data_IF_535079350357
#
_entry.id   IF_535079350357
#
_cell.length_a   1.000
_cell.length_b   1.000
_cell.length_c   1.000
_cell.angle_alpha   90.00
_cell.angle_beta   90.00
_cell.angle_gamma   90.00
#
_symmetry.space_group_name_H-M   'P 1'
#
loop_
_entity.id
_entity.type
_entity.pdbx_description
1 polymer ?
#
# COMPACT_ATOMS: atom_id res chain seq x y z
N UNK A 1 0.47 23.36 -7.05
CA UNK A 1 0.26 22.87 -5.85
C UNK A 1 -0.95 21.98 -5.62
N UNK A 2 -1.05 21.62 -4.53
CA UNK A 2 -2.36 20.82 -4.61
C UNK A 2 -2.79 20.07 -3.07
N UNK A 3 -4.26 20.44 -3.00
CA UNK A 3 -4.75 19.74 -1.69
C UNK A 3 -6.31 19.00 -2.09
N UNK A 4 -6.52 17.72 -1.56
CA UNK A 4 -7.49 17.25 -1.83
C UNK A 4 -7.63 16.09 -0.90
N UNK A 5 -8.77 15.47 -0.83
CA UNK A 5 -9.23 14.44 0.06
C UNK A 5 -9.36 12.83 -0.27
N UNK A 6 -9.10 11.80 0.19
CA UNK A 6 -9.37 10.36 -0.06
C UNK A 6 -10.49 10.11 -0.60
N UNK A 7 -11.73 11.14 0.01
CA UNK A 7 -12.75 10.46 -0.52
C UNK A 7 -13.58 10.87 -1.71
N UNK A 8 -12.69 12.10 -2.42
CA UNK A 8 -12.67 12.52 -3.76
C UNK A 8 -11.59 11.67 -4.69
N UNK A 9 -11.11 10.85 -4.27
CA UNK A 9 -10.00 10.20 -5.21
C UNK A 9 -10.48 8.84 -5.33
N UNK A 10 -10.26 8.15 -6.52
CA UNK A 10 -10.84 6.96 -7.51
C UNK A 10 -10.42 5.87 -6.63
N UNK A 11 -11.22 4.47 -6.83
CA UNK A 11 -10.46 3.76 -6.00
C UNK A 11 -10.34 2.42 -7.03
N UNK A 12 -9.13 2.46 -7.02
CA UNK A 12 -8.90 1.35 -8.80
C UNK A 12 -9.00 -0.47 -7.73
N UNK A 13 -9.12 -0.71 -8.59
CA UNK A 13 -9.14 -2.82 -7.66
C UNK A 13 -8.37 -3.05 -7.87
N UNK A 14 -7.42 -3.90 -7.47
CA UNK A 14 -6.27 -4.01 -7.63
C UNK A 14 -6.25 -5.49 -7.63
N UNK A 15 -7.72 -6.60 -7.95
CA UNK A 15 -7.34 -7.95 -7.94
C UNK A 15 -7.29 -8.28 -9.49
N UNK A 16 -6.96 -7.75 -10.88
CA UNK A 16 -6.23 -7.86 -11.81
C UNK A 16 -4.48 -7.96 -11.56
N UNK A 17 -4.19 -7.50 -10.35
CA UNK A 17 -2.48 -8.22 -10.18
C UNK A 17 -2.30 -8.49 -9.05
N UNK A 18 -3.06 -9.45 -8.88
CA UNK A 18 -3.28 -10.75 -8.34
C UNK A 18 -3.86 -10.45 -6.66
N UNK A 19 -4.16 -9.44 -6.02
CA UNK A 19 -4.59 -9.18 -4.58
C UNK A 19 -6.30 -9.36 -4.42
N UNK A 20 -6.42 -9.57 -3.50
CA UNK A 20 -7.65 -10.11 -2.96
C UNK A 20 -7.91 -9.16 -2.06
N UNK A 21 -9.64 -8.82 -2.43
CA UNK A 21 -10.15 -7.83 -1.20
C UNK A 21 -9.08 -6.70 -1.23
N UNK A 22 -8.95 -6.04 -2.42
CA UNK A 22 -7.87 -4.92 -2.28
C UNK A 22 -7.74 -3.44 -3.26
N UNK A 23 -7.83 -2.28 -3.06
CA UNK A 23 -8.14 -1.47 -3.93
C UNK A 23 -6.92 -0.18 -3.39
N UNK A 24 -6.52 0.74 -4.45
CA UNK A 24 -5.69 1.73 -4.12
C UNK A 24 -5.97 3.08 -4.41
N UNK A 25 -5.64 3.90 -3.67
CA UNK A 25 -5.97 5.62 -4.36
C UNK A 25 -5.02 6.33 -4.54
N UNK A 26 -4.94 6.63 -5.38
CA UNK A 26 -3.63 7.71 -5.73
C UNK A 26 -3.36 9.08 -5.39
N UNK A 27 -3.14 9.44 -4.22
CA UNK A 27 -2.92 10.93 -3.86
C UNK A 27 -2.39 11.67 -3.83
N UNK A 28 -1.12 11.39 -4.37
CA UNK A 28 -0.02 12.73 -4.86
C UNK A 28 0.80 11.35 -5.87
N UNK A 29 0.56 12.66 -7.31
CA UNK A 29 2.02 11.66 -8.06
C UNK A 29 2.10 12.98 -9.11
N UNK A 30 2.25 12.45 -10.03
CA UNK A 30 3.01 13.45 -11.44
C UNK A 30 1.83 14.12 -11.59
N UNK A 31 0.75 13.93 -11.54
CA UNK A 31 -0.75 14.37 -12.32
C UNK A 31 -0.55 16.00 -10.93
N UNK A 32 -0.46 15.90 -9.57
CA UNK A 32 -0.29 16.72 -8.84
C UNK A 32 1.23 17.73 -8.76
N UNK A 33 2.33 17.04 -9.67
CA UNK A 33 3.19 17.72 -9.76
C UNK A 33 4.48 17.21 -9.04
N UNK A 34 4.34 15.80 -8.25
CA UNK A 34 5.24 15.12 -7.75
C UNK A 34 5.99 14.30 -8.54
N UNK A 35 7.18 14.53 -9.35
CA UNK A 35 6.98 13.60 -11.01
C UNK A 35 7.82 12.05 -10.58
N UNK A 36 8.70 12.03 -9.62
CA UNK A 36 9.70 10.99 -8.34
C UNK A 36 8.85 10.17 -7.85
N UNK A 37 7.88 10.46 -6.90
CA UNK A 37 7.30 9.42 -6.11
C UNK A 37 5.81 9.43 -6.14
N UNK A 38 4.78 8.60 -5.87
CA UNK A 38 3.73 8.17 -5.76
C UNK A 38 3.22 8.39 -4.40
N UNK A 39 2.26 8.97 -3.75
CA UNK A 39 1.33 8.06 -2.53
C UNK A 39 0.75 7.82 -2.97
N UNK A 40 -0.02 6.84 -2.73
CA UNK A 40 -0.90 5.86 -2.60
C UNK A 40 -1.62 5.44 -1.48
N UNK A 41 -2.99 5.42 -1.20
CA UNK A 41 -3.64 5.39 0.12
C UNK A 41 -4.14 3.44 -0.35
N UNK A 42 -4.00 2.49 0.63
CA UNK A 42 -3.78 1.40 0.08
C UNK A 42 -5.07 0.78 1.66
N UNK A 43 -6.20 0.16 0.79
CA UNK A 43 -7.09 -0.44 1.55
C UNK A 43 -7.28 -2.11 1.37
N UNK A 44 -7.16 -2.58 2.39
CA UNK A 44 -7.47 -4.22 1.84
C UNK A 44 -8.62 -4.54 2.94
N UNK A 45 -9.35 -5.13 1.89
CA UNK A 45 -11.07 -5.37 2.78
C UNK A 45 -10.43 -6.45 4.03
N UNK A 46 -11.92 -7.05 5.14
CA UNK A 46 -11.53 -7.99 5.85
C UNK A 46 -11.36 -9.52 5.44
N UNK A 47 -9.97 -10.05 5.54
CA UNK A 47 -9.33 -11.29 4.75
C UNK A 47 -8.74 -10.98 3.21
N UNK A 48 -9.10 -9.60 3.05
CA UNK A 48 -8.03 -9.68 2.19
C UNK A 48 -6.23 -8.99 1.83
N UNK A 49 -5.78 -9.41 0.91
CA UNK A 49 -3.81 -9.49 1.08
C UNK A 49 -3.44 -8.56 -0.06
N UNK A 50 -2.96 -8.10 -0.43
CA UNK A 50 -1.66 -7.76 -1.59
C UNK A 50 -1.04 -9.08 -2.09
N UNK A 51 -0.72 -9.15 -3.18
CA UNK A 51 -0.07 -10.13 -4.01
C UNK A 51 1.15 -10.73 -2.96
N UNK A 52 1.93 -11.83 -2.99
CA UNK A 52 3.15 -11.91 -2.96
C UNK A 52 3.98 -11.69 -3.83
N UNK A 53 5.30 -10.79 -4.15
CA UNK A 53 6.03 -10.26 -5.03
C UNK A 53 7.07 -9.60 -4.17
N UNK A 54 7.99 -9.43 -5.54
CA UNK A 54 9.23 -8.67 -5.35
C UNK A 54 9.41 -7.24 -6.31
N UNK A 55 10.03 -6.71 -6.47
CA UNK A 55 10.36 -5.70 -7.13
C UNK A 55 11.58 -4.84 -7.04
N UNK A 56 11.94 -4.21 -8.16
CA UNK A 56 13.50 -3.65 -7.97
C UNK A 56 13.37 -1.72 -7.91
N UNK A 57 11.80 -1.86 -7.06
CA UNK A 57 12.24 -0.70 -6.16
C UNK A 57 11.25 -0.67 -4.44
N UNK A 58 12.07 0.05 -4.08
CA UNK A 58 11.54 0.22 -2.10
C UNK A 58 10.43 0.61 -2.42
N UNK A 59 9.76 0.83 -1.34
CA UNK A 59 8.93 1.38 -0.67
C UNK A 59 8.74 1.55 0.92
N UNK A 60 7.84 2.69 1.20
CA UNK A 60 7.58 3.03 2.92
C UNK A 60 6.33 3.32 2.66
N UNK A 61 5.99 2.89 4.10
CA UNK A 61 4.16 2.04 4.18
C UNK A 61 4.08 2.99 5.84
N UNK A 62 3.12 3.49 6.17
CA UNK A 62 2.42 3.54 7.05
C UNK A 62 0.85 3.53 7.47
N UNK A 63 0.73 2.61 8.60
CA UNK A 63 -0.44 2.66 8.88
C UNK A 63 -1.33 3.08 9.50
N UNK A 64 -2.89 3.26 8.50
CA UNK A 64 -3.55 4.03 9.38
C UNK A 64 -4.51 4.22 10.22
N UNK A 65 -4.77 2.75 9.63
CA UNK A 65 -6.51 2.16 10.38
C UNK A 65 -6.08 0.75 10.55
N UNK A 66 -6.95 -0.09 11.50
CA UNK A 66 -6.68 -1.35 11.04
C UNK A 66 -5.76 -2.31 11.82
N UNK A 67 -5.77 -3.27 11.56
CA UNK A 67 -4.46 -4.33 12.41
C UNK A 67 -4.31 -5.51 10.86
N UNK A 68 -3.16 -6.21 11.13
CA UNK A 68 -2.45 -7.03 10.12
C UNK A 68 -1.29 -7.84 10.28
N UNK A 69 -0.63 -8.13 8.71
CA UNK A 69 0.49 -8.60 9.26
C UNK A 69 1.27 -8.60 7.82
N UNK A 70 2.43 -7.85 7.78
CA UNK A 70 3.42 -7.58 6.30
C UNK A 70 4.57 -8.86 6.61
N UNK A 71 4.17 -9.62 5.95
CA UNK A 71 5.27 -10.69 5.38
C UNK A 71 6.38 -10.28 4.58
N UNK A 72 7.93 -10.41 4.92
CA UNK A 72 8.70 -9.68 4.23
C UNK A 72 9.70 -10.63 4.74
N UNK A 73 10.61 -10.87 4.26
CA UNK A 73 11.95 -11.72 4.49
C UNK A 73 11.66 -12.96 4.43
N UNK A 74 10.23 -13.90 4.69
CA UNK A 74 10.16 -14.85 5.63
C UNK A 74 9.80 -15.04 6.49
N UNK A 75 9.50 -13.49 7.00
CA UNK A 75 9.38 -13.18 8.78
C UNK A 75 8.04 -12.31 8.72
N UNK A 76 7.09 -12.52 9.58
CA UNK A 76 6.07 -11.52 9.57
C UNK A 76 6.21 -10.49 10.99
N UNK A 77 5.73 -9.47 10.15
CA UNK A 77 5.84 -8.29 11.66
C UNK A 77 4.28 -7.74 11.33
N UNK A 78 3.70 -7.51 12.90
CA UNK A 78 2.89 -7.31 13.29
C UNK A 78 1.81 -5.80 12.83
N UNK A 79 1.26 -5.15 12.12
CA UNK A 79 0.77 -4.07 11.59
C UNK A 79 -0.67 -3.77 12.34
N UNK A 80 -0.57 -1.93 12.74
CA UNK A 80 -1.38 -1.40 13.78
C UNK A 80 -1.77 -0.20 13.36
N UNK A 81 -2.43 0.87 13.69
CA UNK A 81 -2.16 1.75 13.35
C UNK A 81 -0.93 2.90 14.12
N UNK A 82 -0.11 3.50 13.20
CA UNK A 82 1.13 4.00 13.51
C UNK A 82 2.52 3.87 13.15
N UNK A 83 2.36 2.05 12.53
CA UNK A 83 2.93 1.05 12.02
C UNK A 83 3.70 1.84 11.04
N UNK A 84 4.98 2.30 10.71
CA UNK A 84 5.97 2.34 9.58
C UNK A 84 6.35 1.00 9.29
N UNK A 85 6.85 1.35 8.27
CA UNK A 85 7.65 -0.23 7.04
C UNK A 85 8.65 0.26 6.33
N UNK A 86 9.64 -0.15 5.69
CA UNK A 86 10.55 -0.21 4.79
C UNK A 86 10.49 -1.16 4.22
N UNK A 87 10.45 -1.41 2.57
CA UNK A 87 10.47 -2.55 2.44
C UNK A 87 11.37 -2.24 1.24
N UNK A 88 12.67 -2.49 1.38
CA UNK A 88 13.93 -2.66 0.36
C UNK A 88 13.29 -3.60 -1.11
N UNK A 89 13.93 -2.51 -2.09
CA UNK A 89 14.32 -3.23 -3.96
C UNK A 89 14.37 -4.53 -3.31
N UNK A 90 13.50 -5.76 -3.93
CA UNK A 90 13.77 -7.46 -4.57
C UNK A 90 13.48 -8.02 -3.33
N UNK A 91 13.40 -7.54 -2.07
CA UNK A 91 12.31 -8.32 -1.05
C UNK A 91 11.32 -8.79 -1.28
N UNK A 92 11.24 -10.07 -1.22
CA UNK A 92 9.53 -10.87 -1.10
C UNK A 92 8.59 -10.31 -0.30
N UNK A 93 7.51 -9.59 -0.64
CA UNK A 93 6.47 -9.09 0.57
C UNK A 93 4.99 -9.08 0.01
N UNK A 94 4.46 -9.18 1.54
CA UNK A 94 2.89 -9.55 1.50
C UNK A 94 2.28 -9.02 2.60
N UNK A 95 1.20 -8.23 2.00
CA UNK A 95 0.34 -7.53 3.09
C UNK A 95 -0.70 -8.35 3.19
N UNK A 96 -1.47 -8.28 4.84
CA UNK A 96 -2.36 -9.16 4.86
C UNK A 96 -3.44 -8.71 6.09
N UNK A 97 -4.70 -8.75 6.06
CA UNK A 97 -5.58 -7.50 6.90
C UNK A 97 -6.53 -9.30 8.04
N UNK A 98 -5.53 -9.35 8.85
CA UNK A 98 -5.75 -10.25 10.03
C UNK A 98 -6.83 -9.76 10.83
N UNK A 99 -7.22 -8.37 10.75
CA UNK A 99 -8.32 -8.12 11.93
C UNK A 99 -9.48 -8.07 11.06
N UNK A 100 -10.84 -7.07 11.53
CA UNK A 100 -12.00 -7.67 12.03
C UNK A 100 -12.28 -6.34 11.30
N UNK A 101 -11.63 -5.47 10.38
CA UNK A 101 -12.06 -3.96 10.08
C UNK A 101 -11.09 -3.77 8.86
N UNK A 102 -11.33 -3.13 7.87
CA UNK A 102 -10.24 -2.67 7.05
C UNK A 102 -9.18 -2.20 7.39
N UNK A 103 -7.87 -2.41 6.55
CA UNK A 103 -7.04 -2.29 7.20
C UNK A 103 -6.38 -1.21 5.94
N UNK A 104 -5.95 -0.13 5.95
CA UNK A 104 -5.56 1.45 5.45
C UNK A 104 -3.85 1.13 5.79
N UNK A 105 -3.46 1.97 4.90
CA UNK A 105 -2.29 1.92 4.89
C UNK A 105 -1.94 3.22 3.65
N UNK A 106 -0.18 4.25 4.00
CA UNK A 106 0.08 4.72 2.99
C UNK A 106 1.26 4.03 2.52
N UNK A 107 1.31 3.94 0.91
CA UNK A 107 2.54 3.55 0.15
C UNK A 107 3.00 4.72 -0.94
N UNK A 108 4.27 4.87 -0.40
CA UNK A 108 5.23 5.87 -1.29
C UNK A 108 5.96 4.97 -1.77
N UNK A 109 5.87 5.08 -3.23
CA UNK A 109 6.74 4.26 -4.09
C UNK A 109 7.69 5.18 -5.30
N UNK A 110 8.91 5.48 -5.71
CA UNK A 110 8.93 5.67 -6.82
C UNK A 110 7.93 6.12 -8.27
N UNK A 111 8.32 6.59 -8.72
CA UNK A 111 6.80 6.78 -9.95
C UNK A 111 6.74 5.90 -10.57
N UNK A 112 7.89 5.10 -11.05
CA UNK A 112 7.94 4.07 -11.97
C UNK A 112 7.17 2.30 -11.17
N UNK A 113 7.18 2.83 -10.05
CA UNK A 113 6.38 1.52 -9.01
C UNK A 113 4.82 1.66 -9.16
N UNK A 114 4.60 2.58 -9.87
CA UNK A 114 3.04 2.96 -9.94
C UNK A 114 2.46 2.46 -11.08
N UNK A 115 2.88 2.11 -12.36
CA UNK A 115 2.38 1.38 -13.27
C UNK A 115 1.53 0.11 -12.80
#
# INVERSE_FOLDING_TARGET
MFVGHVNDMPKIDMTPGGAKGAAKQVAVGPEQGWEDYVMRIMTLDVEGNSPQHSHDWPHINYVISGTGVLMMAGKEYPLMAGTCAYVPANVEHCFTNTGSENLEFICIVPTRGEA
#
